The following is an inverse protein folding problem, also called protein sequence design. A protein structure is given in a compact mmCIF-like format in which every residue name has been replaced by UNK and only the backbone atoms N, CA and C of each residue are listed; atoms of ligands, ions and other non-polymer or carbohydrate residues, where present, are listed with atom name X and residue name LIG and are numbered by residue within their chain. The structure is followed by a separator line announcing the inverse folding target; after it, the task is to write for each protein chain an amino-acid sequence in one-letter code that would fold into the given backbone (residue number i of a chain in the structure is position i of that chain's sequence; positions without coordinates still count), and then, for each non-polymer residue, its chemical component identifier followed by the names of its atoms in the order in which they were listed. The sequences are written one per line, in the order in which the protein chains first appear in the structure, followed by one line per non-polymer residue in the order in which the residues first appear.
data_IF_017951154804
#
_entry.id   IF_017951154804
#
_cell.length_a   1.000
_cell.length_b   1.000
_cell.length_c   1.000
_cell.angle_alpha   90.00
_cell.angle_beta   90.00
_cell.angle_gamma   90.00
#
_symmetry.space_group_name_H-M   'P 1'
#
loop_
_entity.id
_entity.type
_entity.pdbx_description
1 polymer ?
#
# COMPACT_ATOMS: atom_id res chain seq x y z
N UNK A 1 10.09 2.58 -24.67
CA UNK A 1 8.97 2.91 -24.06
C UNK A 1 8.97 1.87 -23.43
N UNK A 2 9.72 1.80 -21.93
CA UNK A 2 9.46 1.04 -21.10
C UNK A 2 8.88 1.80 -19.54
N UNK A 3 8.13 2.39 -19.22
CA UNK A 3 7.94 2.55 -17.58
C UNK A 3 6.32 3.17 -17.13
N UNK A 4 6.23 4.49 -18.68
CA UNK A 4 5.13 5.14 -17.91
C UNK A 4 3.33 4.23 -17.38
N UNK A 5 3.48 2.47 -17.77
CA UNK A 5 2.43 2.01 -17.31
C UNK A 5 2.46 1.40 -15.88
N UNK A 6 3.80 1.10 -15.44
CA UNK A 6 4.34 0.89 -14.12
C UNK A 6 4.02 2.36 -12.95
N UNK A 7 4.46 3.52 -13.38
CA UNK A 7 4.28 4.50 -12.58
C UNK A 7 3.22 4.77 -11.81
N UNK A 8 2.02 4.88 -13.14
CA UNK A 8 0.67 5.29 -13.24
C UNK A 8 0.12 4.53 -12.28
N UNK A 9 0.18 2.91 -12.20
CA UNK A 9 -0.04 1.91 -11.24
C UNK A 9 0.44 2.09 -9.60
N UNK A 10 1.98 2.91 -9.67
CA UNK A 10 2.32 2.92 -8.36
C UNK A 10 1.79 4.31 -7.51
N UNK A 11 1.54 5.12 -8.54
CA UNK A 11 0.67 6.28 -8.44
C UNK A 11 -0.92 6.34 -7.80
N UNK A 12 -1.34 5.03 -8.59
CA UNK A 12 -2.47 4.63 -7.84
C UNK A 12 -2.66 4.10 -6.66
N UNK A 13 -2.10 3.20 -6.58
CA UNK A 13 -1.75 2.45 -5.29
C UNK A 13 -1.62 3.70 -3.86
N UNK A 14 -0.54 4.63 -4.39
CA UNK A 14 0.40 5.30 -3.13
C UNK A 14 -1.15 6.50 -2.87
N UNK A 15 -1.97 6.92 -3.77
CA UNK A 15 -2.95 7.54 -3.77
C UNK A 15 -3.38 7.19 -2.62
N UNK A 16 -4.44 5.74 -3.04
CA UNK A 16 -5.41 5.17 -2.29
C UNK A 16 -4.89 4.91 -0.92
N UNK A 17 -3.46 5.04 -0.30
CA UNK A 17 -3.23 4.85 0.86
C UNK A 17 -2.71 5.79 1.45
N UNK A 18 -2.83 7.09 0.70
CA UNK A 18 -2.92 8.43 1.09
C UNK A 18 -4.45 9.04 1.86
N UNK A 19 -5.26 8.51 1.36
CA UNK A 19 -6.95 8.67 1.13
C UNK A 19 -6.97 7.73 2.66
N UNK A 20 -6.42 6.96 3.41
CA UNK A 20 -6.69 5.80 4.44
C UNK A 20 -6.82 7.21 5.83
N UNK A 21 -7.41 7.37 6.48
CA UNK A 21 -7.61 8.41 7.68
C UNK A 21 -6.60 8.01 9.01
N UNK A 22 -6.34 8.86 9.53
CA UNK A 22 -6.01 8.39 11.19
C UNK A 22 -7.00 7.96 11.67
N UNK A 23 -5.84 6.50 12.40
CA UNK A 23 -7.05 5.98 13.41
C UNK A 23 -7.50 4.90 12.28
N UNK A 24 -7.43 4.94 11.15
CA UNK A 24 -8.14 3.24 10.40
C UNK A 24 -7.19 2.60 9.61
N UNK A 25 -7.21 1.63 9.22
CA UNK A 25 -6.53 0.65 8.47
C UNK A 25 -7.31 0.17 7.01
N UNK A 26 -6.96 -0.24 6.32
CA UNK A 26 -6.65 -0.75 5.02
C UNK A 26 -6.30 -2.02 4.76
N UNK A 27 -6.57 -3.30 4.64
CA UNK A 27 -5.72 -4.10 3.74
C UNK A 27 -5.25 -4.04 2.36
N UNK A 28 -4.45 -4.97 2.41
CA UNK A 28 -3.74 -4.83 0.80
C UNK A 28 -4.77 -5.29 -0.22
N UNK A 29 -5.67 -6.17 0.32
CA UNK A 29 -6.95 -6.91 -0.64
C UNK A 29 -8.28 -5.61 -0.97
N UNK A 30 -8.56 -4.23 0.15
CA UNK A 30 -9.57 -3.83 -0.04
C UNK A 30 -8.88 -2.31 -1.29
N UNK A 31 -7.05 -1.94 -0.84
CA UNK A 31 -6.38 -1.17 -1.53
C UNK A 31 -6.58 -2.07 -3.36
N UNK A 32 -6.31 -3.04 -3.63
CA UNK A 32 -6.13 -3.49 -4.77
C UNK A 32 -7.51 -3.97 -5.19
N UNK A 33 -8.87 -4.13 -4.76
CA UNK A 33 -10.01 -3.87 -5.13
C UNK A 33 -10.27 -2.46 -5.32
N UNK A 34 -10.36 -1.76 -4.71
CA UNK A 34 -10.01 0.33 -5.21
C UNK A 34 -9.82 0.46 -6.62
N UNK A 35 -8.25 -0.16 -7.31
CA UNK A 35 -7.93 0.03 -7.71
C UNK A 35 -8.62 -1.28 -9.43
N UNK A 36 -9.50 -1.57 -8.81
CA UNK A 36 -9.32 -2.27 -10.02
C UNK A 36 -9.03 -4.00 -10.48
N UNK A 37 -8.51 -4.04 -9.18
CA UNK A 37 -7.28 -5.52 -9.11
C UNK A 37 -7.11 -6.66 -8.00
N UNK A 38 -8.60 -6.93 -8.03
CA UNK A 38 -8.91 -7.70 -6.22
C UNK A 38 -8.21 -8.68 -6.15
N UNK A 39 -7.51 -9.53 -7.30
CA UNK A 39 -6.36 -10.37 -6.97
C UNK A 39 -4.86 -10.16 -6.72
N UNK A 40 -5.00 -8.58 -6.92
CA UNK A 40 -2.93 -8.07 -6.96
C UNK A 40 -2.54 -8.04 -5.43
N UNK A 41 -3.18 -8.43 -4.47
CA UNK A 41 -2.47 -7.77 -2.93
C UNK A 41 -1.54 -7.46 -2.83
N UNK A 42 -0.84 -8.78 -3.31
CA UNK A 42 0.68 -8.59 -3.60
C UNK A 42 1.68 -8.15 -3.94
N UNK A 43 0.83 -7.35 -5.28
CA UNK A 43 1.42 -6.00 -6.02
C UNK A 43 1.36 -4.96 -5.03
N UNK A 44 0.28 -4.62 -4.26
CA UNK A 44 0.34 -3.74 -3.57
C UNK A 44 1.74 -3.81 -1.99
N UNK A 45 1.68 -5.13 -1.69
CA UNK A 45 2.55 -5.29 -1.02
C UNK A 45 4.00 -4.59 -1.41
N UNK A 46 4.66 -4.68 -2.93
CA UNK A 46 5.74 -4.88 -3.33
C UNK A 46 5.82 -3.46 -3.87
N UNK A 47 5.05 -2.68 -4.13
CA UNK A 47 4.79 -0.91 -4.37
C UNK A 47 4.93 -0.95 -2.97
N UNK A 48 4.31 -0.71 -2.09
CA UNK A 48 4.58 -0.36 -0.72
C UNK A 48 5.60 -0.69 -0.30
N UNK A 49 6.41 -1.62 -0.14
CA UNK A 49 7.93 -1.88 0.56
C UNK A 49 8.78 -0.98 -0.40
N UNK A 50 8.35 0.07 -1.46
CA UNK A 50 9.44 0.49 -2.32
C UNK A 50 8.92 2.49 -2.13
N UNK A 51 7.73 2.49 -1.45
CA UNK A 51 7.14 3.51 -1.21
C UNK A 51 8.25 4.88 -0.58
N UNK A 52 9.22 4.52 0.04
CA UNK A 52 10.04 6.32 0.17
C UNK A 52 10.89 6.33 -1.31
N UNK A 53 11.29 5.46 -1.97
CA UNK A 53 11.43 6.38 -3.56
C UNK A 53 10.23 6.91 -4.03
N UNK A 54 9.17 7.34 -3.64
CA UNK A 54 8.29 7.89 -4.30
C UNK A 54 7.43 9.15 -3.23
N UNK A 55 7.70 8.80 -1.76
CA UNK A 55 7.26 9.80 -0.97
C UNK A 55 7.33 9.67 0.58
N UNK A 56 6.41 10.31 1.43
CA UNK A 56 6.35 9.98 2.37
C UNK A 56 4.82 9.24 2.46
N UNK A 57 4.44 8.38 2.48
CA UNK A 57 3.17 7.69 2.63
C UNK A 57 2.71 7.05 3.96
N UNK A 58 1.69 6.99 4.31
CA UNK A 58 1.32 6.32 5.78
C UNK A 58 1.04 4.82 5.68
N UNK A 59 2.20 4.34 5.01
CA UNK A 59 1.99 2.86 4.66
C UNK A 59 1.70 1.58 6.40
N UNK A 60 1.96 2.49 7.23
CA UNK A 60 1.94 2.13 8.33
C UNK A 60 -0.09 1.86 8.62
N UNK A 61 -0.66 2.41 7.81
CA UNK A 61 -2.44 1.98 7.91
C UNK A 61 -2.84 0.92 7.42
N UNK A 62 -1.79 0.47 6.07
CA UNK A 62 -2.18 -1.07 5.65
C UNK A 62 -1.72 -2.52 6.01
N UNK A 63 -2.47 -3.15 6.51
CA UNK A 63 -2.16 -4.68 7.28
C UNK A 63 -2.70 -5.43 6.23
N UNK A 64 -2.65 -6.91 6.47
CA UNK A 64 -2.90 -8.02 6.19
C UNK A 64 -4.40 -8.29 6.30
N UNK A 65 -4.97 -8.94 5.66
CA UNK A 65 -6.18 -9.86 5.56
C UNK A 65 -6.90 -10.23 7.29
N UNK A 66 -5.62 -10.48 8.21
CA UNK A 66 -5.92 -11.17 9.97
C UNK A 66 -6.19 -9.71 10.09
N UNK A 67 -5.66 -8.65 9.96
CA UNK A 67 -5.62 -7.34 10.27
C UNK A 67 -4.18 -7.05 11.25
N UNK A 68 -3.33 -7.75 10.54
CA UNK A 68 -1.84 -7.83 11.27
C UNK A 68 -0.56 -6.90 10.44
N UNK A 69 0.25 -5.80 10.78
CA UNK A 69 0.81 -5.32 10.39
C UNK A 69 2.11 -6.03 9.32
N UNK A 70 2.87 -5.82 9.14
CA UNK A 70 3.88 -6.56 8.05
C UNK A 70 5.23 -6.94 9.50
N UNK A 71 5.23 -8.52 9.18
CA UNK A 71 6.30 -8.70 10.29
C UNK A 71 8.15 -8.09 10.40
N UNK A 72 8.28 -7.90 8.91
CA UNK A 72 9.59 -7.25 8.83
C UNK A 72 9.80 -5.68 9.46
N UNK A 73 8.57 -5.02 9.50
CA UNK A 73 8.35 -3.79 9.59
C UNK A 73 8.16 -3.47 11.38
N UNK A 74 9.41 -3.10 11.80
CA UNK A 74 9.13 -2.86 13.12
C UNK A 74 8.65 -1.44 13.61
N UNK A 75 8.71 -0.44 12.72
CA UNK A 75 8.54 0.42 12.91
C UNK A 75 7.02 0.97 12.93
N UNK A 76 6.62 -0.02 12.27
CA UNK A 76 5.22 -0.03 12.06
C UNK A 76 4.17 -0.42 13.84
N UNK A 77 4.90 -0.86 14.60
CA UNK A 77 3.85 -1.46 15.61
C UNK A 77 3.88 -0.17 16.98
N UNK A 78 5.33 0.42 16.05
CA UNK A 78 5.38 1.91 17.35
C UNK A 78 4.80 3.33 17.16
N UNK A 79 4.11 3.05 15.94
CA UNK A 79 3.19 4.43 15.43
C UNK A 79 2.03 4.43 15.90
#
# INVERSE_FOLDING_TARGET
MGNIMNDNLIYEILSVVEEIPCGRVASYGQIARLIGRDKNSRLVGKVLGRAEFYGDFPCHRVVNSSGRTAPGWTEQRSL
#
